data_IF_953619236325
#
_entry.id   IF_953619236325
#
_cell.length_a   1.000
_cell.length_b   1.000
_cell.length_c   1.000
_cell.angle_alpha   90.00
_cell.angle_beta   90.00
_cell.angle_gamma   90.00
#
_symmetry.space_group_name_H-M   'P 1'
#
loop_
_entity.id
_entity.type
_entity.pdbx_description
1 polymer ?
#
# COMPACT_ATOMS: atom_id res chain seq x y z
N UNK A 1 -2.41 -11.05 -16.05
CA UNK A 1 -2.65 -10.72 -14.97
C UNK A 1 -1.98 -11.56 -13.81
N UNK A 2 -0.93 -10.84 -13.42
CA UNK A 2 -0.59 -10.99 -12.06
C UNK A 2 -1.66 -10.83 -10.90
N UNK A 3 -1.94 -11.77 -10.01
CA UNK A 3 -2.10 -11.23 -8.38
C UNK A 3 -1.62 -10.96 -7.38
N UNK A 4 -1.24 -10.03 -6.98
CA UNK A 4 -0.72 -9.46 -6.29
C UNK A 4 -1.55 -8.81 -4.30
N UNK A 5 -0.85 -9.36 -3.94
CA UNK A 5 -1.43 -9.39 -2.07
C UNK A 5 -0.55 -8.76 -1.34
N UNK A 6 -1.54 -8.08 -0.24
CA UNK A 6 -0.65 -6.95 0.67
C UNK A 6 -1.71 -7.56 2.26
N UNK A 7 -0.83 -7.57 3.07
CA UNK A 7 -1.43 -7.78 4.32
C UNK A 7 -1.34 -6.38 5.61
N UNK A 8 -2.49 -6.11 6.03
CA UNK A 8 -2.56 -4.99 6.97
C UNK A 8 -1.03 -5.29 7.80
N UNK A 9 -0.56 -4.33 8.37
CA UNK A 9 0.64 -4.53 9.21
C UNK A 9 0.30 -3.15 10.92
N UNK A 10 1.42 -3.07 11.14
CA UNK A 10 1.37 -1.95 12.40
C UNK A 10 1.58 -0.98 11.77
N UNK A 11 2.18 -0.55 10.63
CA UNK A 11 2.62 0.65 9.73
C UNK A 11 1.62 0.57 8.73
N UNK A 12 1.16 -0.18 7.99
CA UNK A 12 0.74 -0.05 6.78
C UNK A 12 -0.49 -0.69 6.40
N UNK A 13 -1.49 -0.08 5.88
CA UNK A 13 -2.83 -0.68 5.41
C UNK A 13 -2.98 -1.34 4.21
N UNK A 14 -3.55 -2.57 4.28
CA UNK A 14 -3.60 -3.06 3.20
C UNK A 14 -3.69 -2.91 1.70
N UNK A 15 -4.21 -1.70 1.26
CA UNK A 15 -3.67 -1.43 0.09
C UNK A 15 -2.27 -0.80 0.07
N UNK A 16 -1.68 -0.02 1.11
CA UNK A 16 -0.43 0.79 1.11
C UNK A 16 0.20 -0.80 0.89
N UNK A 17 0.12 -2.17 1.70
CA UNK A 17 1.15 -3.04 1.42
C UNK A 17 0.91 -3.81 0.06
N UNK A 18 -0.29 -3.81 -0.76
CA UNK A 18 -0.40 -4.45 -1.57
C UNK A 18 0.69 -3.74 -2.98
N UNK A 19 0.55 -2.30 -2.78
CA UNK A 19 1.17 -1.71 -3.86
C UNK A 19 2.74 -1.33 -3.56
N UNK A 20 3.05 -1.40 -2.53
CA UNK A 20 4.50 -1.55 -2.31
C UNK A 20 5.17 -3.30 -2.84
N UNK A 21 3.90 -3.95 -2.64
CA UNK A 21 4.94 -5.46 -3.19
C UNK A 21 4.10 -5.39 -4.66
N UNK A 22 3.28 -4.78 -5.29
CA UNK A 22 3.20 -4.29 -6.78
C UNK A 22 4.45 -3.60 -7.10
N UNK A 23 4.78 -2.85 -6.75
CA UNK A 23 6.18 -2.37 -7.22
C UNK A 23 7.45 -2.81 -7.00
N UNK A 24 7.65 -3.95 -6.18
CA UNK A 24 8.35 -4.52 -6.08
C UNK A 24 8.24 -6.04 -7.10
N UNK A 25 7.13 -6.70 -7.02
CA UNK A 25 7.21 -7.36 -8.54
C UNK A 25 7.71 -6.70 -9.84
N UNK A 26 7.19 -5.53 -10.12
CA UNK A 26 7.25 -4.94 -11.41
C UNK A 26 9.12 -4.45 -11.29
N UNK A 27 10.01 -4.19 -10.44
CA UNK A 27 11.05 -3.99 -10.58
C UNK A 27 12.26 -5.18 -10.18
N UNK A 28 11.59 -6.55 -9.99
CA UNK A 28 12.13 -7.54 -9.50
C UNK A 28 12.93 -7.97 -8.18
N UNK A 29 12.53 -6.72 -7.60
CA UNK A 29 12.88 -6.60 -5.98
C UNK A 29 12.42 -8.17 -5.39
N UNK A 30 13.45 -8.82 -4.51
CA UNK A 30 13.06 -9.67 -3.62
C UNK A 30 12.04 -9.42 -2.08
N UNK A 31 11.02 -9.72 -1.99
CA UNK A 31 9.89 -9.97 -0.78
C UNK A 31 11.00 -10.03 0.20
N UNK A 32 12.06 -10.03 0.45
CA UNK A 32 13.09 -9.63 1.94
C UNK A 32 13.09 -8.41 2.00
N UNK A 33 13.29 -7.51 0.78
CA UNK A 33 13.93 -6.52 0.42
C UNK A 33 12.71 -5.30 1.30
N UNK A 34 12.95 -4.55 2.31
CA UNK A 34 11.84 -3.25 2.67
C UNK A 34 12.60 -2.11 1.55
N UNK A 35 11.50 -1.67 1.24
CA UNK A 35 11.77 -0.02 0.50
C UNK A 35 11.77 0.54 1.37
N UNK A 36 10.83 0.66 1.96
CA UNK A 36 10.83 2.07 3.14
C UNK A 36 10.68 1.62 4.66
N UNK A 37 11.89 1.30 5.22
CA UNK A 37 12.31 0.62 6.74
C UNK A 37 11.44 0.85 7.98
N UNK A 38 11.79 0.42 8.68
CA UNK A 38 10.90 0.63 10.07
C UNK A 38 11.49 2.28 10.93
N UNK A 39 12.19 2.38 10.61
CA UNK A 39 13.00 3.68 11.13
C UNK A 39 12.42 4.93 10.69
N UNK A 40 11.66 4.85 9.08
CA UNK A 40 11.16 5.91 8.35
C UNK A 40 9.72 5.61 8.61
N UNK A 41 9.21 4.48 9.10
CA UNK A 41 7.50 4.01 8.99
C UNK A 41 7.20 4.51 10.13
N UNK A 42 8.12 4.09 11.31
CA UNK A 42 7.00 4.90 12.48
C UNK A 42 6.71 6.04 13.17
N UNK A 43 7.90 6.96 12.70
CA UNK A 43 7.85 8.20 12.73
C UNK A 43 6.97 9.22 12.07
N UNK A 44 6.51 8.63 11.09
CA UNK A 44 5.46 9.32 10.22
C UNK A 44 4.17 8.68 10.60
N UNK A 45 3.95 7.34 11.03
CA UNK A 45 2.66 6.75 11.87
C UNK A 45 2.99 7.64 13.19
N UNK A 46 3.68 7.81 13.96
CA UNK A 46 3.72 9.09 15.15
C UNK A 46 2.77 10.38 14.72
N UNK A 47 4.04 10.91 13.93
CA UNK A 47 3.26 11.72 13.44
C UNK A 47 1.78 12.37 13.24
N UNK A 48 1.17 11.10 12.49
CA UNK A 48 -0.30 10.96 12.19
C UNK A 48 -1.23 11.10 13.26
N UNK A 49 -0.82 10.13 14.30
CA UNK A 49 -2.07 10.12 15.59
C UNK A 49 -1.80 11.07 16.51
N UNK A 50 -0.21 11.87 16.43
CA UNK A 50 0.27 12.75 17.82
C UNK A 50 -0.38 14.27 17.33
N UNK A 51 0.21 14.32 16.03
CA UNK A 51 0.12 15.77 15.60
C UNK A 51 -0.97 16.09 14.59
N UNK A 52 -1.62 14.93 13.46
CA UNK A 52 -2.17 15.46 12.83
C UNK A 52 -3.95 15.04 13.00
N UNK A 53 -3.77 14.43 14.43
CA UNK A 53 -4.82 13.61 14.55
C UNK A 53 -5.32 13.00 14.19
N UNK A 54 -5.55 12.38 13.42
CA UNK A 54 -5.45 11.10 12.57
C UNK A 54 -5.58 9.49 14.00
N UNK A 55 -6.76 9.03 13.63
CA UNK A 55 -6.84 7.59 14.49
C UNK A 55 -5.94 6.69 13.93
N UNK A 56 -5.73 6.80 12.83
CA UNK A 56 -5.46 5.22 12.49
C UNK A 56 -4.19 5.84 12.09
N UNK A 57 -3.01 4.88 12.84
CA UNK A 57 -1.26 4.94 12.55
C UNK A 57 -1.36 4.32 11.22
N UNK A 58 -1.55 3.75 10.71
CA UNK A 58 -1.29 2.82 9.44
C UNK A 58 -1.32 3.96 8.50
N UNK A 59 -0.08 3.60 7.60
CA UNK A 59 -0.04 4.43 6.06
C UNK A 59 -1.09 3.97 5.17
N UNK A 60 -1.61 5.16 4.53
CA UNK A 60 -2.85 4.89 3.09
C UNK A 60 -1.83 4.91 1.82
N UNK A 61 -2.51 4.76 1.18
CA UNK A 61 -1.64 4.78 -0.60
C UNK A 61 -1.13 6.25 -0.89
N UNK A 62 -1.60 6.84 -0.39
CA UNK A 62 -1.56 8.45 -0.74
C UNK A 62 0.29 8.63 0.12
N UNK A 63 -0.21 8.41 1.42
CA UNK A 63 0.71 8.36 2.46
C UNK A 63 2.52 7.70 2.28
N UNK A 64 1.67 6.43 1.46
CA UNK A 64 2.73 5.65 0.95
C UNK A 64 3.82 5.85 0.07
N UNK A 65 3.58 6.54 -0.78
CA UNK A 65 3.61 7.24 -1.90
C UNK A 65 4.62 8.27 -1.37
N UNK A 66 4.07 8.85 -1.22
CA UNK A 66 5.27 10.25 0.01
C UNK A 66 6.16 9.57 0.41
N UNK A 67 5.99 8.46 1.30
CA UNK A 67 6.67 8.23 1.92
C UNK A 67 8.08 7.49 0.89
N UNK A 68 7.41 6.52 -0.08
CA UNK A 68 8.62 5.84 -0.89
C UNK A 68 9.60 7.01 -1.58
N UNK A 69 8.78 8.37 -2.31
CA UNK A 69 9.72 9.09 -2.66
C UNK A 69 10.73 10.11 -2.03
N UNK A 70 10.24 9.94 -0.75
CA UNK A 70 11.78 10.42 0.38
C UNK A 70 12.31 9.54 0.16
N UNK A 71 12.33 8.14 0.55
CA UNK A 71 12.99 6.98 0.73
C UNK A 71 13.89 7.08 -0.40
N UNK A 72 13.49 7.34 -1.27
CA UNK A 72 14.31 7.22 -2.56
C UNK A 72 15.58 7.44 -3.11
N UNK A 73 15.44 8.89 -2.42
CA UNK A 73 16.58 9.85 -2.20
C UNK A 73 17.73 8.98 -1.79
N UNK A 74 17.84 8.04 -0.48
CA UNK A 74 18.46 6.95 -0.23
C UNK A 74 18.99 6.03 -0.11
N UNK A 75 17.59 5.51 -0.91
CA UNK A 75 17.45 3.91 -0.96
C UNK A 75 17.34 3.40 -2.40
N UNK A 76 18.51 2.85 -2.65
CA UNK A 76 18.42 2.66 -4.35
C UNK A 76 16.97 1.64 -4.75
N UNK A 77 16.83 0.72 -3.77
CA UNK A 77 15.34 0.14 -3.99
C UNK A 77 14.43 0.57 -4.25
N UNK A 78 14.00 1.41 -3.09
CA UNK A 78 12.70 2.37 -3.35
C UNK A 78 12.95 3.49 -4.36
N UNK A 79 13.82 4.22 -5.03
CA UNK A 79 14.38 4.32 -6.06
C UNK A 79 14.06 3.56 -7.41
N UNK A 80 14.33 2.57 -7.82
CA UNK A 80 13.76 1.36 -8.48
C UNK A 80 12.19 0.94 -8.29
N UNK A 81 11.79 0.78 -7.59
CA UNK A 81 10.32 0.80 -7.17
C UNK A 81 9.66 1.78 -7.49
N UNK A 82 10.04 3.16 -6.97
CA UNK A 82 9.26 4.22 -7.44
C UNK A 82 9.02 3.97 -9.01
N UNK A 83 10.11 4.06 -9.70
CA UNK A 83 9.98 4.09 -11.21
C UNK A 83 9.13 3.24 -11.81
N UNK A 84 8.82 2.03 -11.03
CA UNK A 84 7.90 1.23 -11.52
C UNK A 84 6.31 1.30 -11.65
N UNK A 85 6.24 2.96 -11.27
CA UNK A 85 4.63 3.57 -11.36
C UNK A 85 3.76 2.82 -12.37
N UNK A 86 4.67 3.93 -13.49
CA UNK A 86 4.26 4.01 -14.45
C UNK A 86 3.03 2.32 -15.01
N UNK A 87 4.25 1.32 -14.44
CA UNK A 87 3.82 -0.11 -14.99
C UNK A 87 2.85 -0.38 -14.49
N UNK A 88 2.17 -0.10 -13.39
CA UNK A 88 0.96 -0.73 -13.09
C UNK A 88 -0.10 -0.95 -13.91
N UNK A 89 -0.21 0.51 -14.52
CA UNK A 89 -1.37 0.87 -15.87
C UNK A 89 -1.82 -1.04 -16.39
N UNK A 90 -3.16 -0.67 -16.00
CA UNK A 90 -3.64 -1.97 -16.49
C UNK A 90 -3.52 -3.81 -15.73
N UNK A 91 -3.12 -3.33 -14.84
CA UNK A 91 -2.96 -4.06 -13.55
C UNK A 91 -4.65 -4.65 -12.65
N UNK A 92 -4.46 -5.27 -11.65
CA UNK A 92 -5.44 -6.06 -11.38
C UNK A 92 -5.05 -6.07 -9.65
N UNK A 93 -6.00 -5.56 -8.51
CA UNK A 93 -5.62 -6.02 -7.51
C UNK A 93 -7.01 -6.83 -6.88
N UNK A 94 -7.06 -7.24 -6.04
CA UNK A 94 -8.31 -8.28 -5.47
C UNK A 94 -7.76 -7.66 -3.94
N UNK A 95 -9.15 -7.52 -3.03
CA UNK A 95 -8.99 -7.60 -1.52
C UNK A 95 -9.93 -8.22 -0.69
N UNK A 96 -9.15 -8.64 -0.16
CA UNK A 96 -10.75 -9.90 0.79
C UNK A 96 -11.83 -8.77 1.75
N UNK A 97 -11.50 -7.40 1.69
CA UNK A 97 -12.04 -6.40 2.31
C UNK A 97 -12.18 -5.37 1.99
N UNK A 98 -13.32 -4.41 1.87
CA UNK A 98 -13.46 -2.68 1.51
C UNK A 98 -12.20 -2.48 1.78
N UNK A 99 -11.72 -1.38 0.67
CA UNK A 99 -10.70 -0.20 1.13
C UNK A 99 -11.60 0.65 0.72
N UNK A 100 -10.92 1.99 1.61
CA UNK A 100 -11.40 3.22 1.59
C UNK A 100 -11.26 3.86 0.51
N UNK A 101 -12.19 4.61 -0.07
CA UNK A 101 -12.12 5.34 -1.31
C UNK A 101 -11.32 6.26 -1.71
N UNK A 102 -10.46 6.95 -0.84
CA UNK A 102 -9.08 7.46 -1.01
C UNK A 102 -8.38 6.52 -1.77
N UNK A 103 -8.24 5.22 -1.03
CA UNK A 103 -7.12 4.23 -1.84
C UNK A 103 -7.34 3.78 -3.12
N UNK A 104 -9.10 3.83 -3.11
CA UNK A 104 -9.54 3.43 -4.98
C UNK A 104 -9.13 4.53 -5.61
N UNK A 105 -9.19 5.78 -5.17
CA UNK A 105 -8.81 7.23 -6.34
C UNK A 105 -7.41 6.67 -6.60
N UNK A 106 -6.44 6.39 -5.45
CA UNK A 106 -5.20 6.40 -6.16
C UNK A 106 -4.89 5.18 -7.25
N UNK A 107 -5.53 3.84 -6.85
CA UNK A 107 -5.53 2.95 -7.47
C UNK A 107 -6.02 3.23 -9.02
N UNK A 108 -7.35 3.78 -9.19
CA UNK A 108 -8.14 4.18 -10.24
C UNK A 108 -6.62 4.94 -10.95
N UNK A 109 -6.16 6.00 -10.43
CA UNK A 109 -5.56 7.14 -10.92
C UNK A 109 -3.64 6.43 -11.52
N UNK A 110 -3.45 5.27 -11.07
CA UNK A 110 -2.13 4.79 -11.30
C UNK A 110 -2.67 3.36 -12.52
N UNK A 111 -3.71 3.29 -12.74
CA UNK A 111 -4.86 2.69 -14.01
C UNK A 111 -4.46 1.33 -13.16
N UNK A 112 -5.02 1.07 -12.03
CA UNK A 112 -5.34 -0.20 -11.19
C UNK A 112 -6.76 -0.49 -11.42
N UNK A 113 -6.92 -1.82 -11.56
CA UNK A 113 -8.71 -2.30 -11.66
C UNK A 113 -8.55 -2.75 -10.17
N UNK A 114 -9.06 -2.33 -9.13
CA UNK A 114 -9.42 -2.92 -8.05
C UNK A 114 -10.66 -3.98 -7.72
N UNK A 115 -10.74 -4.65 -7.37
CA UNK A 115 -12.34 -5.59 -6.65
C UNK A 115 -11.95 -6.10 -5.32
N UNK A 116 -13.07 -5.90 -4.68
CA UNK A 116 -12.87 -5.77 -3.36
C UNK A 116 -14.07 -7.39 -2.96
N UNK A 117 -14.15 -8.14 -2.08
CA UNK A 117 -14.89 -9.01 -1.56
C UNK A 117 -15.94 -8.74 -0.73
N UNK A 118 -17.09 -8.50 -0.69
CA UNK A 118 -18.10 -7.60 0.18
C UNK A 118 -18.28 -9.14 1.49
N UNK A 119 -17.12 -9.83 1.92
CA UNK A 119 -17.27 -10.19 3.08
C UNK A 119 -17.19 -9.75 4.38
N UNK A 120 -17.78 -9.84 4.87
CA UNK A 120 -17.68 -8.60 6.03
C UNK A 120 -17.17 -9.73 7.30
N UNK A 121 -16.84 -9.46 7.97
CA UNK A 121 -16.43 -10.01 8.43
C UNK A 121 -16.83 -10.31 8.72
N UNK A 122 -17.55 -10.58 7.99
CA UNK A 122 -18.65 -10.78 9.08
C UNK A 122 -18.58 -11.18 9.14
N UNK A 123 -18.77 -11.77 9.27
CA UNK A 123 -18.66 -12.29 10.00
C UNK A 123 -18.82 -11.84 9.56
N UNK A 124 -19.25 -12.33 9.83
CA UNK A 124 -19.34 -12.05 9.88
C UNK A 124 -20.05 -11.73 9.63
N UNK A 125 -20.14 -12.44 9.84
CA UNK A 125 -21.11 -11.92 9.07
C UNK A 125 -21.24 -12.45 9.06
N UNK A 126 -20.85 -13.43 8.89
CA UNK A 126 -21.72 -13.90 8.19
C UNK A 126 -21.34 -13.79 8.01
N UNK A 127 -21.42 -14.68 8.22
CA UNK A 127 -21.70 -14.60 8.14
C UNK A 127 -21.52 -14.89 8.20
N UNK A 128 -21.73 -15.24 8.00
CA UNK A 128 -21.70 -15.45 8.08
C UNK A 128 -21.21 -15.57 7.94
#
# INVERSE_FOLDING_TARGET
GRVITGKTSGTLGAAAALLLNALKALGGIGDQFELISKQVLEPVCHLKTTYLDHRNPRLHTDEVLLTLAISALTNPLAALAKQQLPGLRGSEAHFSVIISEEDLKIFKRLGVRVSCEPKYETKRLYHR
#
